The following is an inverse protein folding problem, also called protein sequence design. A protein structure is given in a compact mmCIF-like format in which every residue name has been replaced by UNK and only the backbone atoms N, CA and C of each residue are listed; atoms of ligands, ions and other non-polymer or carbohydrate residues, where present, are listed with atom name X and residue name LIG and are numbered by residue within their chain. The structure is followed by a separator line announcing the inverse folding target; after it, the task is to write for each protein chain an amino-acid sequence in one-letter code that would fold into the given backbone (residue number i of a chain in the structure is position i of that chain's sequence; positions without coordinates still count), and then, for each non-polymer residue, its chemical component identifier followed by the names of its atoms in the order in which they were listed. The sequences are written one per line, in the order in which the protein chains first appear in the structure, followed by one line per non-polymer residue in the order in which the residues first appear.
data_IF_968925493469
#
_entry.id   IF_968925493469
#
_cell.length_a   1.000
_cell.length_b   1.000
_cell.length_c   1.000
_cell.angle_alpha   90.00
_cell.angle_beta   90.00
_cell.angle_gamma   90.00
#
_symmetry.space_group_name_H-M   'P 1'
#
loop_
_entity.id
_entity.type
_entity.pdbx_description
1 polymer ?
#
# COMPACT_ATOMS: atom_id res chain seq x y z
N UNK A 1 -29.48 -44.35 -12.15
CA UNK A 1 -29.09 -43.93 -10.64
C UNK A 1 -29.83 -43.37 -9.71
N UNK A 2 -29.75 -43.81 -8.93
CA UNK A 2 -30.57 -43.76 -7.51
C UNK A 2 -30.96 -42.04 -7.32
N UNK A 3 -32.15 -41.55 -7.64
CA UNK A 3 -32.29 -40.07 -7.05
C UNK A 3 -31.94 -39.59 -5.73
N UNK A 4 -31.58 -40.48 -4.73
CA UNK A 4 -30.71 -39.92 -3.66
C UNK A 4 -29.10 -39.55 -3.98
N UNK A 5 -28.67 -40.39 -4.94
CA UNK A 5 -27.45 -40.08 -5.10
C UNK A 5 -26.94 -38.78 -6.12
N UNK A 6 -28.37 -38.50 -6.73
CA UNK A 6 -27.83 -37.62 -8.36
C UNK A 6 -28.36 -36.14 -7.57
N UNK A 7 -29.04 -36.36 -5.88
CA UNK A 7 -29.66 -35.01 -5.44
C UNK A 7 -28.30 -34.99 -4.13
N UNK A 8 -27.81 -35.66 -3.46
CA UNK A 8 -26.57 -35.90 -2.95
C UNK A 8 -24.96 -35.06 -3.96
N UNK A 9 -25.07 -35.54 -5.16
CA UNK A 9 -23.83 -34.93 -6.04
C UNK A 9 -24.57 -33.69 -5.98
N UNK A 10 -25.52 -33.10 -6.23
CA UNK A 10 -26.11 -31.65 -6.91
C UNK A 10 -25.84 -31.06 -5.79
N UNK A 11 -26.05 -31.05 -4.17
CA UNK A 11 -25.71 -30.66 -3.11
C UNK A 11 -24.29 -30.31 -2.92
N UNK A 12 -23.34 -31.68 -2.89
CA UNK A 12 -21.69 -31.37 -2.97
C UNK A 12 -21.40 -30.19 -3.54
N UNK A 13 -21.70 -30.52 -5.39
CA UNK A 13 -21.28 -29.24 -5.92
C UNK A 13 -21.58 -28.08 -5.59
N UNK A 14 -23.24 -28.03 -5.44
CA UNK A 14 -23.34 -26.29 -5.15
C UNK A 14 -22.49 -25.81 -3.21
N UNK A 15 -22.28 -26.56 -2.87
CA UNK A 15 -21.59 -26.03 -1.59
C UNK A 15 -20.11 -26.36 -1.64
N UNK A 16 -19.13 -26.81 -2.71
CA UNK A 16 -18.07 -26.76 -3.25
C UNK A 16 -17.67 -25.58 -3.93
N UNK A 17 -19.03 -24.52 -4.94
CA UNK A 17 -18.98 -23.11 -5.49
C UNK A 17 -19.10 -22.47 -4.43
N UNK A 18 -20.09 -22.81 -3.42
CA UNK A 18 -20.22 -21.39 -2.36
C UNK A 18 -18.84 -21.10 -1.53
N UNK A 19 -18.38 -22.42 -0.99
CA UNK A 19 -16.62 -22.00 -0.47
C UNK A 19 -15.59 -21.58 -1.49
N UNK A 20 -15.84 -21.60 -2.74
CA UNK A 20 -14.96 -21.19 -3.71
C UNK A 20 -15.49 -19.80 -3.78
N UNK A 21 -16.26 -19.39 -3.90
CA UNK A 21 -16.57 -17.97 -4.18
C UNK A 21 -17.00 -17.19 -2.65
N UNK A 22 -16.54 -18.02 -1.65
CA UNK A 22 -16.46 -17.49 -0.55
C UNK A 22 -15.03 -16.81 -0.08
N UNK A 23 -14.08 -18.05 -0.48
CA UNK A 23 -12.97 -18.06 -0.19
C UNK A 23 -12.11 -16.57 -1.40
N UNK A 24 -12.91 -16.26 -2.51
CA UNK A 24 -12.71 -15.45 -3.62
C UNK A 24 -12.58 -13.98 -2.80
N UNK A 25 -13.87 -13.58 -2.98
CA UNK A 25 -14.33 -12.61 -1.70
C UNK A 25 -13.49 -12.39 -0.80
N UNK A 26 -13.06 -13.02 0.24
CA UNK A 26 -12.54 -13.00 1.53
C UNK A 26 -10.46 -11.91 0.90
N UNK A 27 -10.19 -13.05 -0.12
CA UNK A 27 -8.88 -12.64 -0.79
C UNK A 27 -9.32 -11.61 -1.25
N UNK A 28 -10.03 -10.97 -1.78
CA UNK A 28 -10.35 -9.58 -2.35
C UNK A 28 -10.45 -8.53 -1.43
N UNK A 29 -11.32 -8.84 -0.70
CA UNK A 29 -11.63 -7.56 0.66
C UNK A 29 -10.10 -7.78 1.14
N UNK A 30 -9.59 -8.91 1.34
CA UNK A 30 -8.00 -8.73 2.27
C UNK A 30 -7.01 -7.77 1.33
N UNK A 31 -7.71 -8.02 0.00
CA UNK A 31 -6.23 -7.71 -1.02
C UNK A 31 -6.43 -6.08 -0.80
N UNK A 32 -7.75 -5.62 -0.67
CA UNK A 32 -8.02 -4.22 -1.15
C UNK A 32 -7.83 -3.40 0.27
N UNK A 33 -8.05 -4.16 1.43
CA UNK A 33 -7.48 -3.67 3.09
C UNK A 33 -6.23 -3.36 2.95
N UNK A 34 -5.50 -3.97 2.82
CA UNK A 34 -4.29 -3.84 2.90
C UNK A 34 -3.92 -2.63 1.95
N UNK A 35 -4.58 -2.46 0.41
CA UNK A 35 -4.06 -1.17 -0.18
C UNK A 35 -4.27 -0.14 0.80
N UNK A 36 -5.58 0.18 1.09
CA UNK A 36 -6.08 1.28 2.06
C UNK A 36 -5.01 1.51 3.24
N UNK A 37 -4.59 0.07 3.53
CA UNK A 37 -3.82 0.26 4.95
C UNK A 37 -2.47 1.05 4.84
N UNK A 38 -2.21 1.30 3.63
CA UNK A 38 -0.25 1.63 3.11
C UNK A 38 -0.47 2.98 2.42
N UNK A 39 0.22 3.53 3.60
CA UNK A 39 -0.13 4.99 3.52
C UNK A 39 1.74 5.47 3.74
N UNK A 40 1.80 6.40 2.32
CA UNK A 40 3.45 6.92 1.69
C UNK A 40 3.21 8.37 2.67
N UNK A 41 4.43 8.59 2.56
CA UNK A 41 4.78 9.75 3.16
C UNK A 41 6.43 10.37 2.95
N UNK A 42 6.32 12.08 2.28
CA UNK A 42 7.53 12.43 1.97
C UNK A 42 7.96 13.60 3.09
N UNK A 43 9.07 13.51 3.18
CA UNK A 43 9.79 14.43 4.15
C UNK A 43 11.28 14.74 3.93
N UNK A 44 11.66 16.17 4.13
CA UNK A 44 13.21 16.32 3.98
C UNK A 44 13.75 16.36 5.38
N UNK A 45 14.80 15.62 4.94
CA UNK A 45 15.84 16.02 5.78
C UNK A 45 16.75 16.98 6.30
N UNK A 46 17.63 17.24 7.41
CA UNK A 46 17.83 18.49 7.56
C UNK A 46 18.88 18.50 6.70
N UNK A 47 19.55 17.78 6.05
CA UNK A 47 20.55 17.97 5.13
C UNK A 47 20.00 18.75 3.63
N UNK A 48 18.97 18.74 3.63
CA UNK A 48 18.06 18.87 2.47
C UNK A 48 17.78 17.58 1.49
N UNK A 49 18.18 16.34 1.97
CA UNK A 49 17.68 15.12 1.18
C UNK A 49 15.90 15.17 1.63
N UNK A 50 15.25 14.79 0.20
CA UNK A 50 13.77 14.36 0.10
C UNK A 50 13.91 12.77 -0.05
N UNK A 51 13.18 12.41 1.14
CA UNK A 51 12.56 10.56 1.12
C UNK A 51 11.09 10.12 0.96
N UNK A 52 10.91 9.62 0.59
CA UNK A 52 9.60 8.63 0.36
C UNK A 52 9.93 7.54 1.81
N UNK A 53 8.62 8.05 2.66
CA UNK A 53 8.37 6.73 3.75
C UNK A 53 7.46 5.60 3.31
N UNK A 54 7.58 4.64 3.70
CA UNK A 54 5.95 3.69 4.11
C UNK A 54 5.54 3.86 5.58
N UNK A 55 4.42 4.22 5.55
CA UNK A 55 4.15 4.77 6.78
C UNK A 55 5.20 5.94 7.28
N UNK A 56 4.10 6.72 8.29
CA UNK A 56 4.50 8.17 9.08
C UNK A 56 5.59 8.04 9.93
N UNK A 57 7.12 8.86 9.01
CA UNK A 57 8.04 8.72 9.67
C UNK A 57 8.02 9.65 11.11
N UNK A 58 9.26 9.05 12.11
CA UNK A 58 9.49 9.79 13.21
C UNK A 58 10.53 10.85 12.95
N UNK A 59 10.80 12.01 13.93
CA UNK A 59 11.83 13.08 13.28
C UNK A 59 13.09 12.34 14.36
N UNK A 60 14.68 12.24 13.77
CA UNK A 60 15.63 12.22 14.66
C UNK A 60 16.23 13.20 14.31
N UNK A 61 17.69 13.20 15.02
CA UNK A 61 18.22 14.18 15.34
C UNK A 61 18.37 15.09 14.06
N UNK A 62 18.69 14.76 13.11
CA UNK A 62 19.40 15.16 11.82
C UNK A 62 18.53 14.71 10.52
N UNK A 63 18.15 13.60 11.06
CA UNK A 63 16.99 12.50 9.95
C UNK A 63 15.75 12.11 10.32
N UNK A 64 14.89 12.16 9.19
CA UNK A 64 13.77 11.21 9.64
C UNK A 64 13.54 10.04 9.71
N UNK A 65 13.52 8.64 10.38
CA UNK A 65 13.64 7.75 10.60
C UNK A 65 11.96 7.06 10.30
N UNK A 66 12.02 5.94 9.34
CA UNK A 66 11.65 4.87 8.85
C UNK A 66 11.03 3.98 10.03
N UNK A 67 9.69 4.15 10.81
CA UNK A 67 9.37 3.02 11.08
C UNK A 67 9.30 1.46 10.70
N UNK A 68 9.71 1.16 9.92
CA UNK A 68 9.74 -0.33 9.01
C UNK A 68 11.00 0.04 8.68
N UNK A 69 11.75 -0.96 8.65
CA UNK A 69 13.51 -1.41 7.77
C UNK A 69 13.30 -1.52 6.57
N UNK A 70 14.08 -0.92 5.85
CA UNK A 70 13.78 -1.02 4.48
C UNK A 70 12.63 0.20 4.26
N UNK A 71 12.22 1.00 4.74
CA UNK A 71 10.54 1.82 4.43
C UNK A 71 11.20 2.63 4.04
N UNK A 72 12.35 3.41 3.70
CA UNK A 72 12.67 4.76 3.40
C UNK A 72 13.09 4.34 1.62
N UNK A 73 12.75 5.29 0.78
CA UNK A 73 13.62 5.71 -0.77
C UNK A 73 13.91 7.47 -0.85
N UNK A 74 14.73 7.66 -0.88
CA UNK A 74 15.52 8.71 -1.27
C UNK A 74 14.98 9.50 -2.51
N UNK A 75 14.58 10.19 -2.88
CA UNK A 75 14.05 10.78 -4.15
C UNK A 75 14.93 11.53 -4.81
N UNK A 76 15.00 10.89 -6.10
CA UNK A 76 15.79 11.53 -7.19
C UNK A 76 14.46 11.86 -8.45
N UNK A 77 15.19 12.97 -9.27
CA UNK A 77 14.33 13.19 -10.42
C UNK A 77 13.68 11.91 -11.41
N UNK A 78 14.25 10.81 -11.24
CA UNK A 78 14.17 9.39 -11.60
C UNK A 78 12.64 9.23 -10.95
N UNK A 79 13.17 8.77 -9.59
CA UNK A 79 11.81 8.80 -8.36
C UNK A 79 10.68 9.29 -9.03
N UNK A 80 10.81 10.67 -9.19
CA UNK A 80 9.33 11.39 -9.29
C UNK A 80 9.04 10.69 -10.62
N UNK A 81 9.63 11.00 -11.35
CA UNK A 81 9.29 10.61 -12.49
C UNK A 81 8.13 9.07 -12.96
N UNK A 82 8.91 7.88 -12.28
CA UNK A 82 8.27 6.79 -12.19
C UNK A 82 6.79 6.50 -11.39
N UNK A 83 7.39 7.43 -10.15
CA UNK A 83 5.94 7.39 -9.25
C UNK A 83 4.74 8.65 -9.53
N UNK A 84 4.96 9.26 -10.81
CA UNK A 84 4.16 9.98 -11.18
C UNK A 84 4.01 11.28 -9.99
N UNK A 85 5.08 11.64 -9.10
CA UNK A 85 5.14 12.66 -8.16
C UNK A 85 5.37 13.60 -8.72
N UNK A 86 5.19 15.14 -8.72
CA UNK A 86 5.86 16.43 -8.87
C UNK A 86 6.37 17.19 -8.28
N UNK A 87 8.00 17.15 -8.36
CA UNK A 87 8.97 17.66 -7.78
C UNK A 87 8.77 18.98 -7.33
N UNK A 88 7.78 19.78 -8.07
CA UNK A 88 7.66 21.31 -7.56
C UNK A 88 6.55 21.57 -6.26
N UNK A 89 5.78 20.19 -6.21
CA UNK A 89 4.87 20.11 -5.16
C UNK A 89 6.09 20.11 -3.59
N UNK A 90 6.95 19.79 -3.82
CA UNK A 90 7.70 19.61 -2.40
C UNK A 90 8.92 20.37 -2.08
N UNK A 91 9.27 21.52 -3.45
CA UNK A 91 9.98 22.53 -3.16
C UNK A 91 10.07 23.41 -1.78
N UNK A 92 9.09 23.67 -1.44
CA UNK A 92 9.18 24.27 0.14
C UNK A 92 9.09 23.78 1.18
N UNK A 93 8.56 22.36 1.09
CA UNK A 93 8.83 21.05 2.17
C UNK A 93 10.26 21.63 2.94
N UNK A 94 10.78 21.61 4.49
CA UNK A 94 12.05 22.23 5.08
C UNK A 94 11.81 20.87 5.95
N UNK A 95 12.72 20.56 6.59
CA UNK A 95 13.29 20.25 7.43
C UNK A 95 12.06 20.12 9.10
N UNK A 96 11.75 21.19 9.26
CA UNK A 96 10.75 21.67 10.43
C UNK A 96 9.89 21.53 9.66
N UNK A 97 8.92 20.86 8.87
CA UNK A 97 7.99 20.43 8.50
C UNK A 97 7.67 19.02 9.10
N UNK A 98 6.46 18.94 9.05
CA UNK A 98 5.39 18.05 8.92
C UNK A 98 5.65 17.07 7.67
N UNK A 99 5.79 15.64 7.86
CA UNK A 99 6.18 14.55 6.79
C UNK A 99 4.30 14.73 6.16
N UNK A 100 4.46 14.97 4.65
CA UNK A 100 3.52 15.16 4.08
C UNK A 100 2.92 13.56 3.60
N UNK A 101 1.26 13.64 3.48
CA UNK A 101 0.82 12.31 3.00
C UNK A 101 1.03 12.28 1.63
N UNK A 102 1.27 11.55 0.92
CA UNK A 102 0.93 11.29 -1.02
C UNK A 102 0.08 9.94 -1.27
N UNK A 103 -0.41 10.06 -1.96
CA UNK A 103 -1.35 8.92 -2.48
C UNK A 103 -0.56 8.22 -3.68
N UNK A 104 -0.02 7.14 -3.72
CA UNK A 104 0.60 6.95 -4.72
C UNK A 104 -0.79 5.99 -5.45
N UNK A 105 -0.67 6.18 -6.98
CA UNK A 105 -1.50 5.65 -7.72
C UNK A 105 -0.34 3.90 -8.20
N UNK A 106 -1.13 2.78 -7.18
CA UNK A 106 -0.43 1.69 -7.63
C UNK A 106 -1.32 1.03 -8.22
N UNK A 107 -1.84 1.43 -9.92
CA UNK A 107 -2.39 0.21 -10.17
C UNK A 107 -1.48 -0.32 -11.48
N UNK A 108 -1.91 -1.83 -11.33
CA UNK A 108 -1.20 -2.65 -12.16
C UNK A 108 -1.64 -2.96 -13.29
#
# INVERSE_FOLDING_TARGET
MDKFVFIAYCVLHGVALLMICYIAIVLYKSKNKLRNKVHFYVARDKDRTLCLYIGKPFRGNTQFCAKISNGVIVLTQYHFKILGLNEKDYANLKWEDEPVEVFLNMED
#
